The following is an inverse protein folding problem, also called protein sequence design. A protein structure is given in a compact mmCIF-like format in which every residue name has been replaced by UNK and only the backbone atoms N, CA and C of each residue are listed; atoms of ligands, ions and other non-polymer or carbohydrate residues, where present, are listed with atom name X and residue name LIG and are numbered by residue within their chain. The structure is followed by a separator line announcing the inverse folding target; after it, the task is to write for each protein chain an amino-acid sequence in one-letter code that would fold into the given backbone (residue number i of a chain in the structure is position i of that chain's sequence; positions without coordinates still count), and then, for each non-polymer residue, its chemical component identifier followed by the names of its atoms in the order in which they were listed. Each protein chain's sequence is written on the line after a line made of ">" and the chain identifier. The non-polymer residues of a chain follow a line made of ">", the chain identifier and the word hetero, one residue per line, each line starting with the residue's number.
data_IF_858074243124
#
_entry.id   IF_858074243124
#
_cell.length_a   1.000
_cell.length_b   1.000
_cell.length_c   1.000
_cell.angle_alpha   90.00
_cell.angle_beta   90.00
_cell.angle_gamma   90.00
#
_symmetry.space_group_name_H-M   'P 1'
#
loop_
_entity.id
_entity.type
_entity.pdbx_description
1 polymer ?
#
# COMPACT_ATOMS: atom_id res chain seq x y z
N UNK A 1 -12.45 26.57 1.27
CA UNK A 1 -12.39 25.80 2.69
C UNK A 1 -13.81 25.94 3.46
N UNK A 2 -14.67 25.05 3.36
CA UNK A 2 -16.04 25.44 4.39
C UNK A 2 -15.36 24.24 5.74
N UNK A 3 -15.80 25.06 6.96
CA UNK A 3 -15.45 25.02 8.40
C UNK A 3 -17.02 24.81 8.71
N UNK A 4 -17.61 23.10 9.05
CA UNK A 4 -18.62 23.22 9.55
C UNK A 4 -18.58 21.95 9.98
N UNK A 5 -18.96 21.94 11.40
CA UNK A 5 -19.71 20.47 11.99
C UNK A 5 -20.24 19.43 11.11
N UNK A 6 -21.06 19.64 10.18
CA UNK A 6 -21.66 18.44 9.72
C UNK A 6 -20.96 18.09 8.17
N UNK A 7 -19.85 18.72 7.96
CA UNK A 7 -18.98 18.09 7.32
C UNK A 7 -18.22 17.20 7.41
N UNK A 8 -17.91 16.15 6.46
CA UNK A 8 -17.39 14.80 6.91
C UNK A 8 -16.68 14.46 5.39
N UNK A 9 -15.48 14.70 5.60
CA UNK A 9 -14.16 14.51 4.69
C UNK A 9 -13.96 12.91 4.31
N UNK A 10 -14.62 12.03 3.38
CA UNK A 10 -14.11 10.81 3.09
C UNK A 10 -12.51 10.08 3.02
N UNK A 11 -11.92 11.13 2.47
CA UNK A 11 -10.66 10.92 1.89
C UNK A 11 -9.84 11.12 3.10
N UNK A 12 -8.84 9.80 3.96
CA UNK A 12 -8.02 9.99 5.37
C UNK A 12 -7.19 11.36 4.50
N UNK A 13 -7.13 12.08 5.53
CA UNK A 13 -6.00 13.05 6.46
C UNK A 13 -4.77 12.63 6.03
N UNK A 14 -3.78 13.26 5.28
CA UNK A 14 -2.50 13.20 4.80
C UNK A 14 -1.77 12.63 5.84
N UNK A 15 -2.36 13.56 7.15
CA UNK A 15 -1.11 13.55 8.33
C UNK A 15 -1.41 12.22 8.91
N UNK A 16 -2.30 11.33 8.44
CA UNK A 16 -2.18 10.02 9.31
C UNK A 16 -1.86 9.18 8.70
N UNK A 17 -1.34 9.31 7.45
CA UNK A 17 -0.98 8.13 6.18
C UNK A 17 0.10 7.13 7.14
N UNK A 18 0.62 7.81 7.81
CA UNK A 18 2.11 6.47 8.29
C UNK A 18 2.20 6.10 9.91
N UNK A 19 1.13 6.47 10.50
CA UNK A 19 1.17 6.21 11.98
C UNK A 19 0.96 4.79 12.09
N UNK A 20 0.63 3.62 10.98
CA UNK A 20 0.62 2.47 11.16
C UNK A 20 2.20 1.91 10.09
N UNK A 21 3.23 2.30 10.26
CA UNK A 21 4.74 2.49 9.58
C UNK A 21 5.19 1.96 10.82
N UNK A 22 5.32 2.39 12.06
CA UNK A 22 6.30 2.30 12.82
C UNK A 22 7.54 0.71 13.06
N UNK A 23 6.23 0.02 12.61
CA UNK A 23 7.07 -1.49 12.84
C UNK A 23 7.64 -2.03 11.19
N UNK A 24 7.51 -1.43 10.10
CA UNK A 24 8.29 -1.32 9.21
C UNK A 24 9.52 -0.76 9.10
N UNK A 25 9.21 0.70 9.63
CA UNK A 25 10.83 1.15 9.50
C UNK A 25 11.62 0.97 10.96
N UNK A 26 11.08 0.93 11.87
CA UNK A 26 11.44 0.51 13.53
C UNK A 26 12.29 -0.44 13.36
N UNK A 27 13.07 -0.79 14.27
CA UNK A 27 13.85 -1.74 14.65
C UNK A 27 15.58 -2.12 14.07
N UNK A 28 16.36 -3.45 14.09
CA UNK A 28 17.39 -3.91 13.71
C UNK A 28 17.03 -4.00 11.62
N UNK A 29 15.88 -3.15 11.27
CA UNK A 29 16.31 -3.59 9.64
C UNK A 29 17.00 -2.91 8.64
N UNK A 30 17.77 -3.52 8.40
CA UNK A 30 18.73 -3.33 7.16
C UNK A 30 17.29 -2.01 5.72
N UNK A 31 17.34 -1.28 5.74
CA UNK A 31 16.75 -0.27 4.87
C UNK A 31 17.45 0.14 3.47
N UNK A 32 16.82 -0.06 2.27
CA UNK A 32 17.12 0.30 0.91
C UNK A 32 16.33 0.94 0.43
N UNK A 33 16.23 2.25 -0.14
CA UNK A 33 15.65 3.07 -0.88
C UNK A 33 16.13 2.46 -1.84
N UNK A 34 15.29 2.36 -3.44
CA UNK A 34 15.71 1.98 -4.54
C UNK A 34 14.85 3.10 -5.58
N UNK A 35 15.68 3.89 -6.50
CA UNK A 35 15.98 4.94 -6.92
C UNK A 35 15.43 4.18 -7.95
N UNK A 36 14.89 5.30 -9.70
CA UNK A 36 14.96 4.75 -10.85
C UNK A 36 14.76 6.34 -11.63
N UNK A 37 14.75 6.31 -12.92
CA UNK A 37 14.68 7.47 -13.64
C UNK A 37 12.90 8.39 -13.19
N UNK A 38 12.28 7.12 -12.99
CA UNK A 38 10.59 7.57 -12.22
C UNK A 38 10.32 7.93 -11.30
N UNK A 39 11.47 7.96 -10.22
CA UNK A 39 11.39 7.82 -8.91
C UNK A 39 10.42 9.48 -8.41
N UNK A 40 9.29 9.04 -7.78
CA UNK A 40 8.35 10.06 -7.41
C UNK A 40 8.79 10.68 -6.04
N UNK A 41 9.40 12.13 -6.34
CA UNK A 41 9.73 13.24 -5.17
C UNK A 41 9.44 13.64 -4.29
N UNK A 42 8.06 13.04 -4.20
CA UNK A 42 7.19 13.45 -2.99
C UNK A 42 7.00 12.26 -2.22
N UNK A 43 7.19 11.08 -2.28
CA UNK A 43 6.98 9.83 -1.60
C UNK A 43 8.52 9.61 -1.39
N UNK A 44 9.31 9.86 -2.04
CA UNK A 44 10.78 10.15 -1.59
C UNK A 44 10.66 11.32 -0.25
N UNK A 45 9.86 11.86 0.19
CA UNK A 45 10.45 13.47 0.89
C UNK A 45 9.95 12.58 1.90
N UNK A 46 8.69 12.14 1.43
CA UNK A 46 7.64 11.56 2.96
C UNK A 46 8.36 9.83 3.32
N UNK A 47 8.61 9.50 2.61
CA UNK A 47 9.96 8.53 3.17
C UNK A 47 11.14 8.67 3.83
N UNK A 48 11.91 9.54 3.45
CA UNK A 48 12.86 10.51 4.42
C UNK A 48 12.85 11.30 5.84
N UNK A 49 11.21 11.66 5.59
CA UNK A 49 10.89 12.52 6.89
C UNK A 49 10.24 11.03 7.61
N UNK A 50 9.99 10.22 7.41
CA UNK A 50 9.40 8.83 8.29
C UNK A 50 10.49 8.02 8.97
N UNK A 51 11.72 8.22 7.98
CA UNK A 51 13.03 7.22 8.61
C UNK A 51 14.09 8.30 9.56
N UNK A 52 13.77 9.58 9.28
CA UNK A 52 14.40 10.60 10.29
C UNK A 52 15.68 10.48 10.22
N UNK A 53 16.63 9.94 11.47
CA UNK A 53 17.78 10.00 11.79
C UNK A 53 18.30 8.33 11.58
N UNK A 54 17.81 7.26 11.09
CA UNK A 54 17.30 5.76 10.76
C UNK A 54 18.19 5.77 9.56
N UNK A 55 19.49 4.82 9.78
CA UNK A 55 20.65 4.49 8.57
C UNK A 55 19.81 4.06 7.62
N UNK A 56 20.14 4.25 6.44
CA UNK A 56 19.29 3.86 5.38
C UNK A 56 20.74 3.90 3.97
N UNK A 57 20.22 2.79 3.20
CA UNK A 57 21.12 2.73 1.99
C UNK A 57 20.67 3.42 0.57
N UNK A 58 20.94 3.38 -0.15
CA UNK A 58 20.69 3.65 -1.71
C UNK A 58 20.95 2.75 -2.77
N UNK A 59 20.31 2.99 -3.70
CA UNK A 59 20.55 1.65 -4.87
C UNK A 59 19.70 2.62 -5.67
N UNK A 60 20.62 2.91 -6.99
CA UNK A 60 20.07 3.55 -8.25
C UNK A 60 19.92 2.38 -9.34
N UNK A 61 18.23 1.83 -9.68
CA UNK A 61 18.22 0.51 -10.28
C UNK A 61 18.37 0.91 -11.45
N UNK A 62 19.22 0.68 -13.01
CA UNK A 62 19.44 1.05 -13.97
C UNK A 62 19.02 -0.18 -15.12
N UNK A 63 18.19 -0.62 -15.58
CA UNK A 63 17.41 -1.34 -16.49
C UNK A 63 18.60 -1.10 -17.98
N UNK A 64 19.37 -1.93 -18.16
CA UNK A 64 20.38 -2.29 -19.21
C UNK A 64 19.38 -3.30 -20.34
N UNK A 65 19.50 -2.88 -21.32
CA UNK A 65 18.82 -3.82 -22.43
C UNK A 65 19.17 -5.14 -22.55
N UNK A 66 19.03 -6.63 -22.69
CA UNK A 66 18.96 -7.70 -22.53
C UNK A 66 20.77 -8.00 -23.82
N UNK A 67 20.28 -7.01 -24.78
CA UNK A 67 21.38 -7.35 -25.69
C UNK A 67 23.07 -6.84 -24.81
N UNK A 68 23.24 -6.21 -23.91
CA UNK A 68 24.48 -6.08 -23.04
C UNK A 68 24.85 -7.06 -22.16
N UNK A 69 25.97 -7.94 -23.28
CA UNK A 69 26.76 -9.17 -22.34
C UNK A 69 27.54 -8.27 -20.88
N UNK A 70 27.04 -8.35 -20.27
CA UNK A 70 27.81 -7.71 -19.11
C UNK A 70 27.32 -9.19 -17.96
N UNK A 71 28.49 -9.69 -17.04
CA UNK A 71 28.93 -10.48 -16.30
C UNK A 71 28.19 -10.17 -14.94
N UNK A 72 27.70 -8.87 -14.66
CA UNK A 72 26.83 -8.49 -13.69
C UNK A 72 26.11 -8.04 -14.10
N UNK A 73 24.81 -8.77 -14.19
CA UNK A 73 23.39 -7.88 -14.52
C UNK A 73 22.92 -6.84 -13.53
N UNK A 74 22.50 -5.71 -14.39
CA UNK A 74 22.03 -4.49 -13.55
C UNK A 74 21.20 -5.17 -12.74
N UNK A 75 20.41 -5.77 -12.88
CA UNK A 75 18.86 -6.39 -12.55
C UNK A 75 19.64 -7.45 -11.41
N UNK A 76 20.48 -7.92 -10.75
CA UNK A 76 21.16 -8.51 -9.76
C UNK A 76 21.06 -7.87 -8.38
N UNK A 77 20.07 -8.38 -7.83
CA UNK A 77 19.69 -7.62 -6.47
C UNK A 77 20.17 -8.85 -5.35
N UNK A 78 20.47 -9.65 -5.81
CA UNK A 78 20.88 -10.44 -4.24
C UNK A 78 22.21 -9.75 -3.61
N UNK A 79 23.07 -8.78 -3.92
CA UNK A 79 24.03 -8.23 -2.92
C UNK A 79 23.69 -7.27 -2.27
N UNK A 80 22.43 -6.86 -2.39
CA UNK A 80 21.30 -6.09 -1.54
C UNK A 80 20.97 -6.30 -0.22
N UNK A 81 21.23 -7.85 -0.46
CA UNK A 81 20.46 -8.63 0.47
C UNK A 81 20.91 -8.77 1.80
N UNK A 82 21.25 -8.22 3.24
CA UNK A 82 21.83 -8.36 3.94
C UNK A 82 21.61 -9.76 5.01
N UNK A 83 22.37 -10.24 5.34
CA UNK A 83 22.18 -11.42 6.43
C UNK A 83 22.19 -11.15 7.86
N UNK A 84 21.30 -12.21 8.34
CA UNK A 84 20.84 -12.05 9.82
C UNK A 84 20.17 -10.54 9.93
N UNK A 85 19.85 -10.08 9.20
CA UNK A 85 19.00 -8.90 9.53
C UNK A 85 17.58 -9.02 8.43
N UNK A 86 16.35 -8.45 8.87
CA UNK A 86 15.09 -7.87 8.28
C UNK A 86 15.50 -7.03 7.32
N UNK A 87 15.16 -7.17 5.98
CA UNK A 87 15.48 -6.30 4.82
C UNK A 87 14.39 -5.22 4.42
N UNK A 88 14.07 -4.28 4.37
CA UNK A 88 13.14 -3.49 3.67
C UNK A 88 13.73 -2.66 2.53
N UNK A 89 13.20 -2.81 1.38
CA UNK A 89 13.32 -2.63 0.15
C UNK A 89 12.19 -1.24 0.39
N UNK A 90 12.24 -0.26 -0.18
CA UNK A 90 11.27 0.51 -0.51
C UNK A 90 12.00 1.65 -2.21
N UNK A 91 10.81 0.76 -2.40
CA UNK A 91 10.72 1.38 -4.19
C UNK A 91 9.99 2.63 -4.74
N UNK A 92 10.79 3.49 -5.06
CA UNK A 92 10.65 4.69 -4.87
C UNK A 92 9.95 5.37 -6.19
N UNK A 93 9.68 4.26 -6.71
CA UNK A 93 8.86 4.74 -8.27
C UNK A 93 7.24 4.02 -8.19
N UNK A 94 6.62 5.47 -8.90
CA UNK A 94 5.65 4.86 -9.39
C UNK A 94 5.22 4.75 -10.56
N UNK A 95 5.80 4.24 -11.44
CA UNK A 95 6.04 4.05 -12.87
C UNK A 95 5.57 2.11 -12.64
N UNK A 96 4.72 1.71 -13.36
CA UNK A 96 4.47 0.18 -13.19
C UNK A 96 5.44 -0.13 -13.90
N UNK A 97 6.02 -0.17 -14.76
CA UNK A 97 7.21 -0.88 -15.23
C UNK A 97 8.21 -1.10 -15.02
N UNK A 98 8.75 0.04 -13.95
CA UNK A 98 10.03 0.27 -13.12
C UNK A 98 9.77 -0.86 -12.30
N UNK A 99 8.51 -0.78 -11.31
CA UNK A 99 7.96 -1.57 -10.61
C UNK A 99 8.07 -3.11 -11.12
N UNK A 100 7.57 -3.24 -11.58
CA UNK A 100 7.51 -4.68 -12.29
C UNK A 100 8.94 -5.38 -12.16
N UNK A 101 9.66 -4.63 -13.51
CA UNK A 101 10.93 -5.30 -13.16
C UNK A 101 11.91 -5.21 -11.47
N UNK A 102 11.73 -4.42 -11.13
CA UNK A 102 12.18 -4.32 -9.65
C UNK A 102 12.04 -5.79 -8.61
N UNK A 103 10.62 -6.04 -8.66
CA UNK A 103 10.05 -6.76 -8.03
C UNK A 103 10.65 -8.17 -8.68
N UNK A 104 10.40 -8.19 -9.42
CA UNK A 104 10.64 -9.61 -10.79
C UNK A 104 12.16 -9.85 -10.24
N UNK A 105 13.35 -8.80 -10.40
CA UNK A 105 14.85 -9.04 -9.96
C UNK A 105 14.72 -9.63 -7.97
N UNK A 106 13.78 -8.95 -7.29
CA UNK A 106 13.96 -9.26 -5.99
C UNK A 106 13.30 -10.81 -5.99
N UNK A 107 12.41 -11.00 -6.16
CA UNK A 107 12.20 -12.46 -6.33
C UNK A 107 13.21 -13.37 -7.55
N UNK A 108 13.98 -13.23 -8.31
CA UNK A 108 14.89 -13.77 -8.84
C UNK A 108 16.39 -14.03 -8.08
N UNK A 109 16.34 -13.21 -7.31
CA UNK A 109 17.37 -13.13 -5.74
C UNK A 109 16.82 -14.69 -4.63
N UNK A 110 16.19 -14.01 -4.85
CA UNK A 110 15.31 -15.46 -3.81
C UNK A 110 15.20 -16.65 -3.86
N UNK A 111 15.11 -16.82 -5.56
CA UNK A 111 15.24 -17.49 -6.35
C UNK A 111 16.59 -18.27 -6.30
N UNK A 112 17.96 -17.66 -6.72
CA UNK A 112 18.95 -18.06 -6.65
C UNK A 112 19.58 -18.03 -5.64
N UNK A 113 19.39 -17.46 -4.87
CA UNK A 113 19.77 -18.06 -3.13
C UNK A 113 19.03 -19.31 -2.96
N UNK A 114 18.00 -19.91 -2.80
CA UNK A 114 17.10 -20.73 -2.27
C UNK A 114 17.44 -22.35 -3.49
N UNK A 115 18.21 -22.07 -4.46
CA UNK A 115 18.79 -22.88 -5.48
C UNK A 115 20.05 -23.25 -5.66
N UNK A 116 20.74 -22.62 -4.70
CA UNK A 116 21.95 -23.05 -3.87
C UNK A 116 21.94 -23.63 -2.49
N UNK A 117 20.86 -23.91 -1.99
CA UNK A 117 20.52 -24.75 -0.77
C UNK A 117 21.05 -23.49 0.60
N UNK A 118 20.99 -22.01 0.30
CA UNK A 118 20.65 -21.34 1.32
C UNK A 118 19.60 -20.91 1.44
N UNK A 119 19.06 -20.34 2.73
CA UNK A 119 18.07 -19.46 2.63
C UNK A 119 18.44 -17.82 2.79
N UNK A 120 17.23 -17.63 1.77
CA UNK A 120 17.18 -16.08 1.51
C UNK A 120 17.23 -15.54 2.74
N UNK A 121 17.56 -13.80 3.17
CA UNK A 121 17.53 -13.42 4.02
C UNK A 121 16.09 -12.80 4.01
N UNK A 122 15.70 -12.65 5.10
CA UNK A 122 13.86 -12.00 5.11
C UNK A 122 13.88 -10.57 4.79
N UNK A 123 12.70 -10.29 3.10
CA UNK A 123 12.53 -9.22 3.37
C UNK A 123 11.23 -9.06 2.94
N UNK A 124 11.07 -7.73 2.93
CA UNK A 124 9.59 -7.21 2.45
C UNK A 124 9.77 -5.63 1.16
N UNK A 125 9.09 -5.72 0.85
CA UNK A 125 8.80 -4.10 -0.42
C UNK A 125 7.76 -3.24 0.67
N UNK A 126 8.12 -2.08 0.73
CA UNK A 126 7.34 -0.70 0.78
C UNK A 126 7.21 -0.25 -0.45
N UNK A 127 5.92 -0.06 -0.60
CA UNK A 127 5.42 0.30 -2.19
C UNK A 127 4.78 2.00 -2.07
N UNK A 128 4.98 2.56 -3.11
CA UNK A 128 3.93 3.72 -3.19
C UNK A 128 2.34 3.06 -2.97
N UNK A 129 1.96 4.36 -2.75
CA UNK A 129 0.30 4.24 -2.76
C UNK A 129 -0.33 4.32 -3.74
N UNK A 130 0.40 4.55 -5.16
CA UNK A 130 -0.33 4.63 -6.71
C UNK A 130 -0.21 3.11 -6.28
N UNK A 131 0.50 2.18 -6.02
CA UNK A 131 0.89 0.89 -6.87
C UNK A 131 -0.76 -0.10 -6.86
N UNK A 132 -1.87 0.62 -5.94
CA UNK A 132 -3.23 -0.21 -5.69
C UNK A 132 -4.04 -0.11 -6.90
N UNK A 133 -3.35 1.26 -8.24
CA UNK A 133 -4.21 1.53 -9.56
C UNK A 133 -3.43 0.65 -10.64
N UNK A 134 -2.57 -0.17 -10.26
CA UNK A 134 -1.39 -1.46 -11.23
C UNK A 134 -2.09 -2.41 -11.48
N UNK A 135 -2.75 -2.03 -12.56
CA UNK A 135 -3.71 -3.59 -13.53
C UNK A 135 -2.94 -4.69 -14.43
N UNK A 136 -1.44 -4.30 -14.69
CA UNK A 136 -0.91 -5.03 -15.61
C UNK A 136 0.40 -6.06 -14.65
N UNK A 137 0.44 -5.41 -13.26
CA UNK A 137 1.47 -6.37 -12.61
C UNK A 137 0.67 -7.58 -11.82
N UNK A 138 1.52 -8.78 -12.24
CA UNK A 138 1.03 -10.18 -11.24
C UNK A 138 0.64 -10.09 -10.03
N UNK A 139 -0.06 -10.09 -9.57
CA UNK A 139 -0.26 -10.26 -8.24
C UNK A 139 0.72 -11.18 -7.26
N UNK A 140 0.91 -12.21 -8.10
CA UNK A 140 1.84 -13.53 -7.44
C UNK A 140 2.95 -12.93 -7.13
N UNK A 141 3.57 -11.60 -7.88
CA UNK A 141 4.55 -11.52 -7.13
C UNK A 141 4.50 -10.38 -5.79
N UNK A 142 3.26 -9.36 -5.90
CA UNK A 142 3.36 -9.02 -4.70
C UNK A 142 3.42 -10.09 -3.44
N UNK A 143 3.03 -10.74 -3.30
CA UNK A 143 2.65 -11.76 -2.31
C UNK A 143 4.16 -12.44 -2.12
N UNK A 144 5.35 -13.09 -2.95
CA UNK A 144 6.29 -13.63 -2.61
C UNK A 144 7.39 -12.44 -2.72
N UNK A 145 7.45 -11.28 -2.84
CA UNK A 145 8.04 -9.95 -2.32
C UNK A 145 7.84 -9.17 -1.04
N UNK A 146 6.58 -10.17 -0.38
CA UNK A 146 6.02 -9.55 1.05
C UNK A 146 5.73 -7.55 0.72
N UNK A 147 4.79 -7.59 -0.31
CA UNK A 147 4.46 -5.75 -0.61
C UNK A 147 3.98 -5.62 0.78
N UNK A 148 3.64 -4.18 0.85
CA UNK A 148 3.70 -3.44 1.81
C UNK A 148 3.45 -2.09 1.32
N UNK A 149 2.10 -1.67 0.94
CA UNK A 149 1.62 0.18 0.55
C UNK A 149 0.17 0.42 1.59
N UNK A 150 0.16 1.84 2.20
CA UNK A 150 -0.39 2.38 2.69
C UNK A 150 -1.59 2.80 1.42
N UNK A 151 -2.76 2.76 1.51
CA UNK A 151 -3.53 2.89 0.54
C UNK A 151 -5.29 3.77 1.49
N UNK A 152 -5.80 4.34 0.47
CA UNK A 152 -7.65 5.46 1.15
C UNK A 152 -8.27 3.90 0.71
N UNK A 153 -8.31 3.30 0.08
CA UNK A 153 -9.26 1.70 0.16
C UNK A 153 -8.32 0.67 -0.74
N UNK A 154 -9.00 -0.49 -0.69
CA UNK A 154 -8.85 -1.80 -0.95
C UNK A 154 -10.02 -2.63 -0.45
N UNK A 155 -10.20 -2.85 -1.62
CA UNK A 155 -11.66 -4.16 -1.29
C UNK A 155 -10.99 -5.82 -1.55
N UNK A 156 -10.88 -6.01 -0.45
CA UNK A 156 -11.10 -7.36 -0.13
C UNK A 156 -11.95 -8.58 -0.71
N UNK A 157 -11.64 -8.95 -2.01
CA UNK A 157 -12.45 -9.85 -2.95
C UNK A 157 -12.78 -11.02 -2.50
N UNK A 158 -12.25 -11.51 -1.26
CA UNK A 158 -12.16 -12.84 -1.02
C UNK A 158 -13.24 -12.75 0.09
N UNK A 159 -13.67 -11.51 0.48
CA UNK A 159 -14.60 -11.20 1.70
C UNK A 159 -15.81 -11.79 1.12
N UNK A 160 -16.56 -12.30 2.22
CA UNK A 160 -18.29 -12.52 2.32
C UNK A 160 -18.88 -11.64 1.29
N UNK A 161 -18.78 -10.22 2.38
CA UNK A 161 -19.65 -8.83 2.21
C UNK A 161 -19.28 -8.31 0.76
N UNK A 162 -17.82 -8.45 0.20
CA UNK A 162 -17.53 -7.99 -0.97
C UNK A 162 -18.39 -8.50 -2.35
N UNK A 163 -18.01 -10.47 -2.05
CA UNK A 163 -18.42 -10.77 -3.03
C UNK A 163 -20.32 -11.24 -3.48
N UNK A 164 -20.32 -10.63 -2.14
CA UNK A 164 -21.96 -10.51 -1.97
C UNK A 164 -22.48 -8.64 -2.76
N UNK A 165 -22.24 -7.86 -2.82
CA UNK A 165 -22.21 -6.80 -3.21
C UNK A 165 -21.68 -6.95 -4.69
N UNK A 166 -20.65 -7.69 -5.34
CA UNK A 166 -20.20 -7.65 -6.38
C UNK A 166 -21.24 -8.30 -7.26
N UNK A 167 -21.98 -9.36 -6.92
CA UNK A 167 -22.88 -10.37 -7.31
C UNK A 167 -23.98 -9.54 -7.77
N UNK A 168 -24.55 -8.71 -6.69
CA UNK A 168 -25.86 -8.18 -6.69
C UNK A 168 -25.57 -7.10 -7.82
N UNK A 169 -24.51 -6.70 -7.93
CA UNK A 169 -24.32 -5.03 -8.47
C UNK A 169 -24.20 -5.25 -9.99
N UNK A 170 -23.60 -7.06 -10.36
CA UNK A 170 -23.49 -7.36 -11.49
C UNK A 170 -24.70 -7.64 -12.66
N UNK A 171 -25.47 -8.57 -11.17
CA UNK A 171 -27.14 -8.72 -11.70
C UNK A 171 -28.15 -7.91 -12.43
N UNK A 172 -27.79 -6.38 -11.28
CA UNK A 172 -28.33 -5.06 -11.44
C UNK A 172 -28.18 -4.35 -12.73
N UNK A 173 -26.48 -4.11 -12.93
CA UNK A 173 -26.28 -3.82 -14.16
C UNK A 173 -25.56 -3.95 -14.78
N UNK A 174 -25.35 -5.52 -15.27
CA UNK A 174 -24.54 -6.44 -15.99
C UNK A 174 -23.19 -5.91 -16.33
N UNK A 175 -22.70 -5.11 -15.35
CA UNK A 175 -20.94 -4.75 -15.11
C UNK A 175 -20.43 -4.79 -13.86
N UNK A 176 -18.84 -5.32 -13.74
CA UNK A 176 -18.41 -5.47 -12.94
C UNK A 176 -18.20 -3.80 -12.06
N UNK A 177 -18.11 -4.04 -10.65
CA UNK A 177 -18.41 -2.51 -9.92
C UNK A 177 -16.60 -1.84 -10.30
N UNK A 178 -17.06 -0.84 -9.63
CA UNK A 178 -15.93 0.19 -10.08
C UNK A 178 -15.62 0.65 -8.75
N UNK A 179 -14.52 1.36 -8.67
CA UNK A 179 -14.04 1.54 -7.11
C UNK A 179 -15.17 3.24 -6.99
N UNK A 180 -16.05 3.42 -7.91
CA UNK A 180 -16.95 4.56 -7.51
C UNK A 180 -18.38 3.88 -7.54
N UNK A 181 -18.35 2.68 -7.44
CA UNK A 181 -19.34 1.72 -7.29
C UNK A 181 -19.16 1.19 -5.26
N UNK A 182 -18.16 0.90 -5.27
CA UNK A 182 -18.11 0.69 -3.80
C UNK A 182 -17.93 1.93 -3.02
N UNK A 183 -17.38 2.68 -3.28
CA UNK A 183 -17.08 4.10 -2.56
C UNK A 183 -18.97 4.66 -2.32
N UNK A 184 -19.57 4.56 -3.64
CA UNK A 184 -21.21 4.95 -3.00
C UNK A 184 -21.94 4.05 -2.19
N UNK A 185 -21.34 2.73 -2.54
CA UNK A 185 -22.14 1.75 -1.44
C UNK A 185 -21.56 2.43 -0.14
N UNK A 186 -20.08 2.46 -0.09
CA UNK A 186 -19.80 2.72 1.47
C UNK A 186 -20.46 3.87 2.08
N UNK A 187 -20.35 5.07 1.03
CA UNK A 187 -20.88 6.08 1.96
C UNK A 187 -22.28 6.20 1.84
N UNK A 188 -23.46 5.49 1.38
CA UNK A 188 -24.73 4.93 1.91
C UNK A 188 -25.21 4.26 3.34
N UNK A 189 -23.81 3.71 2.95
CA UNK A 189 -24.30 1.97 4.80
C UNK A 189 -23.83 2.77 5.42
N UNK A 190 -23.03 4.14 5.58
CA UNK A 190 -22.20 4.95 6.67
C UNK A 190 -23.31 5.84 7.19
N UNK A 191 -24.01 6.94 6.09
CA UNK A 191 -25.01 8.19 6.02
C UNK A 191 -25.95 7.98 6.08
N UNK A 192 -27.02 6.89 5.94
CA UNK A 192 -28.13 6.81 5.66
C UNK A 192 -28.66 6.27 7.37
N UNK A 193 -28.18 4.77 7.96
CA UNK A 193 -28.47 5.66 9.24
C UNK A 193 -28.70 6.51 10.06
N UNK A 194 -26.93 7.00 9.87
CA UNK A 194 -27.03 8.18 10.79
C UNK A 194 -27.41 9.38 10.58
N UNK A 195 -28.51 9.61 9.85
CA UNK A 195 -29.51 10.79 9.18
C UNK A 195 -30.65 10.49 9.86
N UNK A 196 -30.99 9.50 10.61
CA UNK A 196 -32.14 9.43 11.48
C UNK A 196 -31.70 9.44 13.17
N UNK A 197 -30.33 9.87 12.99
CA UNK A 197 -30.07 10.52 14.44
C UNK A 197 -29.13 11.49 14.43
N UNK A 198 -28.16 11.45 15.61
CA UNK A 198 -27.56 12.44 15.24
C UNK A 198 -25.86 12.40 14.63
N UNK A 199 -26.10 12.54 13.69
CA UNK A 199 -24.66 12.05 12.75
C UNK A 199 -23.73 12.43 13.31
N UNK A 200 -22.63 13.64 14.10
CA UNK A 200 -21.55 13.64 14.92
C UNK A 200 -21.43 12.64 15.73
N UNK A 201 -22.51 12.34 16.61
CA UNK A 201 -22.00 11.67 18.05
C UNK A 201 -22.30 10.20 17.03
N UNK A 202 -22.81 10.15 15.84
CA UNK A 202 -22.94 8.44 15.95
C UNK A 202 -21.76 7.52 14.96
N UNK A 203 -21.32 8.96 14.36
CA UNK A 203 -19.98 8.28 13.38
C UNK A 203 -18.79 8.64 13.98
N UNK A 204 -18.68 9.94 14.83
CA UNK A 204 -17.65 10.06 15.55
C UNK A 204 -16.54 9.29 16.27
N UNK A 205 -15.33 8.65 16.02
CA UNK A 205 -14.63 7.79 17.00
C UNK A 205 -14.85 6.21 16.70
N UNK A 206 -15.69 6.02 15.83
CA UNK A 206 -16.54 4.97 15.67
C UNK A 206 -15.78 4.16 14.36
N UNK A 207 -15.47 2.93 14.16
CA UNK A 207 -14.98 2.29 12.91
C UNK A 207 -15.38 1.36 12.05
N UNK A 208 -15.57 2.15 10.53
CA UNK A 208 -16.93 1.43 9.82
C UNK A 208 -16.32 1.10 8.79
N UNK A 209 -15.81 -0.35 8.15
CA UNK A 209 -15.26 -0.88 7.27
C UNK A 209 -16.49 -1.63 5.98
N UNK A 210 -17.08 -0.67 5.36
CA UNK A 210 -18.54 -1.60 4.82
C UNK A 210 -17.91 -2.60 3.60
N UNK A 211 -16.86 -1.98 2.57
CA UNK A 211 -16.29 -3.11 1.12
C UNK A 211 -14.97 -2.58 1.45
N UNK A 212 -14.72 -1.40 0.95
CA UNK A 212 -13.30 -0.82 0.28
C UNK A 212 -12.35 -0.23 1.36
N UNK A 213 -13.31 1.17 2.07
CA UNK A 213 -12.31 1.86 3.12
C UNK A 213 -12.87 1.98 4.37
N UNK A 214 -11.75 1.70 5.30
CA UNK A 214 -12.18 1.65 6.67
C UNK A 214 -12.09 3.01 7.26
N UNK A 215 -13.25 3.35 7.96
CA UNK A 215 -13.34 5.18 7.98
C UNK A 215 -13.66 5.22 9.30
N UNK A 216 -12.90 6.05 10.20
CA UNK A 216 -12.46 6.50 11.68
C UNK A 216 -12.42 7.60 10.94
N UNK A 217 -13.82 8.55 11.61
CA UNK A 217 -13.94 9.53 11.85
C UNK A 217 -13.88 10.68 13.17
N UNK A 218 -12.77 11.74 12.99
CA UNK A 218 -12.56 12.65 14.50
C UNK A 218 -11.95 14.06 13.54
N UNK A 219 -12.24 15.14 14.85
CA UNK A 219 -12.10 16.61 14.53
C UNK A 219 -11.44 16.63 14.05
N UNK A 220 -10.76 17.42 12.19
CA UNK A 220 -9.91 17.62 11.66
C UNK A 220 -9.04 18.88 12.83
N UNK A 221 -7.66 18.89 12.73
CA UNK A 221 -6.67 19.70 13.26
C UNK A 221 -7.37 21.09 12.91
N UNK A 222 -7.25 21.71 14.25
CA UNK A 222 -8.18 23.38 13.46
C UNK A 222 -9.19 23.54 12.85
N UNK A 223 -9.94 22.85 12.69
CA UNK A 223 -11.44 23.13 11.96
C UNK A 223 -12.48 22.09 12.83
N UNK A 224 -13.49 22.75 12.22
CA UNK A 224 -14.65 22.14 12.83
C UNK A 224 -15.63 20.45 12.25
N UNK A 225 -14.78 20.69 10.75
CA UNK A 225 -15.06 19.51 10.03
C UNK A 225 -14.41 18.21 10.76
N UNK A 226 -15.20 17.10 9.97
CA UNK A 226 -15.05 15.91 10.74
C UNK A 226 -14.21 15.52 9.40
N UNK A 227 -13.12 14.02 9.86
CA UNK A 227 -11.85 13.63 8.48
C UNK A 227 -11.73 12.00 9.00
N UNK A 228 -11.62 11.64 8.19
CA UNK A 228 -11.46 10.36 8.57
C UNK A 228 -9.62 10.25 8.14
N UNK A 229 -9.48 9.53 9.36
CA UNK A 229 -8.03 9.08 10.17
C UNK A 229 -8.02 8.41 9.82
N UNK A 230 -8.30 7.28 8.92
CA UNK A 230 -7.50 6.17 8.45
C UNK A 230 -7.59 5.85 7.14
N UNK A 231 -5.60 5.35 7.12
CA UNK A 231 -5.07 5.02 6.40
C UNK A 231 -4.99 3.26 6.51
N UNK A 232 -5.23 2.76 5.71
CA UNK A 232 -5.04 1.16 5.07
C UNK A 232 -4.05 1.15 4.83
N UNK A 233 -3.48 0.40 5.80
CA UNK A 233 -2.05 -0.36 5.46
C UNK A 233 -2.17 -2.17 5.24
N UNK A 234 -2.49 -2.32 3.54
CA UNK A 234 -1.80 -3.48 2.93
C UNK A 234 -0.85 -4.63 2.79
N UNK A 235 -0.85 -5.32 3.59
CA UNK A 235 0.18 -6.30 3.68
C UNK A 235 -0.19 -7.92 2.76
N UNK A 236 0.50 -8.00 1.76
CA UNK A 236 0.66 -8.77 0.94
C UNK A 236 1.59 -10.17 1.44
N UNK A 237 1.29 -11.20 2.43
CA UNK A 237 1.47 -12.04 2.96
C UNK A 237 2.26 -13.38 2.04
N UNK A 238 3.47 -13.97 2.33
CA UNK A 238 3.93 -15.07 1.93
C UNK A 238 3.29 -16.35 1.56
N UNK A 239 2.00 -16.46 2.70
CA UNK A 239 1.29 -17.49 2.62
C UNK A 239 -0.10 -16.95 0.96
N UNK A 240 0.20 -16.13 0.72
CA UNK A 240 -1.17 -15.78 -0.38
C UNK A 240 -2.27 -14.98 0.48
N UNK A 241 -1.84 -14.56 1.67
CA UNK A 241 -3.20 -13.61 2.17
C UNK A 241 -3.06 -12.27 2.24
N UNK A 242 -3.84 -11.34 2.36
CA UNK A 242 -3.83 -9.96 2.37
C UNK A 242 -4.50 -9.95 3.28
N UNK A 243 -3.77 -9.30 4.87
CA UNK A 243 -3.80 -8.67 5.43
C UNK A 243 -4.20 -7.00 5.55
N UNK A 244 -5.24 -6.47 5.96
CA UNK A 244 -5.71 -5.13 5.77
C UNK A 244 -4.99 -4.40 7.35
N UNK A 245 -4.80 -3.47 8.17
CA UNK A 245 -4.54 -2.98 9.15
C UNK A 245 -5.04 -1.13 9.01
#
# INVERSE_FOLDING_TARGET
>A
NHNSDVLFQLAPDPAHKYEKAGDLVGGDKHVTLIYTASTDKEFEREILALLGDSEYSRYTYKYEHPSARSANSPSDLTPLLENGQDNLFVILSDNSVDVERILAALASADTSITSRGRTTPRFSVLGNPRWNRFGGIDRAIYFKDRVVFFSTYHAKRDSEVVRTFDSAYIRAFGALPTLYSYRGYDTAVIFAPAMYGDIEYDLEDRRYTPLQTTYLFGQGEGRENHVNRNWMRVNYNSDFTITIE
#
